data_IF_904325393882
#
_entry.id   IF_904325393882
#
_cell.length_a   1.000
_cell.length_b   1.000
_cell.length_c   1.000
_cell.angle_alpha   90.00
_cell.angle_beta   90.00
_cell.angle_gamma   90.00
#
_symmetry.space_group_name_H-M   'P 1'
#
loop_
_entity.id
_entity.type
_entity.pdbx_description
1 polymer ?
#
# COMPACT_ATOMS: atom_id res chain seq x y z
N UNK A 1 -58.40 17.57 41.65
CA UNK A 1 -57.49 17.87 40.88
C UNK A 1 -56.25 16.83 41.29
N UNK A 2 -56.75 15.36 40.45
CA UNK A 2 -55.59 14.50 41.18
C UNK A 2 -54.73 13.53 39.75
N UNK A 3 -55.64 13.43 38.65
CA UNK A 3 -55.16 12.68 37.63
C UNK A 3 -53.82 13.22 36.74
N UNK A 4 -54.15 14.37 36.37
CA UNK A 4 -53.02 15.06 36.02
C UNK A 4 -51.70 14.58 36.30
N UNK A 5 -51.35 14.74 37.39
CA UNK A 5 -50.24 14.84 38.54
C UNK A 5 -49.54 12.88 37.80
N UNK A 6 -50.69 11.89 38.17
CA UNK A 6 -50.47 10.50 37.51
C UNK A 6 -50.28 10.62 36.44
N UNK A 7 -50.67 10.66 35.35
CA UNK A 7 -50.61 11.12 33.77
C UNK A 7 -49.20 11.85 33.76
N UNK A 8 -48.38 12.64 34.06
CA UNK A 8 -46.84 12.72 34.04
C UNK A 8 -46.24 11.88 34.57
N UNK A 9 -46.26 11.48 36.22
CA UNK A 9 -45.60 10.18 36.19
C UNK A 9 -45.37 8.92 35.77
N UNK A 10 -46.44 8.70 34.87
CA UNK A 10 -46.53 7.28 34.09
C UNK A 10 -46.11 7.64 32.82
N UNK A 11 -45.91 9.01 32.55
CA UNK A 11 -45.15 9.32 31.11
C UNK A 11 -43.75 9.40 31.03
N UNK A 12 -43.39 9.81 32.35
CA UNK A 12 -41.99 9.56 32.66
C UNK A 12 -41.52 8.54 32.99
N UNK A 13 -42.62 7.44 33.24
CA UNK A 13 -41.96 6.13 33.71
C UNK A 13 -41.98 5.41 32.18
N UNK A 14 -42.57 5.90 31.53
CA UNK A 14 -42.35 5.37 30.07
C UNK A 14 -41.30 5.90 29.43
N UNK A 15 -41.38 6.96 29.24
CA UNK A 15 -39.92 7.65 28.37
C UNK A 15 -38.50 6.54 29.28
N UNK A 16 -38.04 6.24 30.49
CA UNK A 16 -37.16 5.84 30.91
C UNK A 16 -37.20 4.62 30.89
N UNK A 17 -38.43 3.74 30.36
CA UNK A 17 -38.26 2.45 29.81
C UNK A 17 -37.59 2.51 28.51
N UNK A 18 -38.37 3.40 27.70
CA UNK A 18 -38.20 3.40 26.40
C UNK A 18 -36.49 3.80 26.41
N UNK A 19 -35.96 4.64 26.69
CA UNK A 19 -34.68 5.16 26.48
C UNK A 19 -33.72 3.66 27.32
N UNK A 20 -34.50 2.95 28.06
CA UNK A 20 -33.35 1.71 28.43
C UNK A 20 -33.12 0.50 27.22
N UNK A 21 -34.32 0.28 26.40
CA UNK A 21 -34.94 -0.49 25.63
C UNK A 21 -34.02 0.04 24.22
N UNK A 22 -34.32 1.27 23.64
CA UNK A 22 -33.33 2.05 23.00
C UNK A 22 -31.46 1.48 23.12
N UNK A 23 -31.28 1.59 24.83
CA UNK A 23 -29.72 1.64 24.66
C UNK A 23 -29.49 -0.13 24.24
N UNK A 24 -30.58 -0.58 24.97
CA UNK A 24 -30.19 -1.96 25.26
C UNK A 24 -30.15 -2.74 23.39
N UNK A 25 -31.59 -2.38 22.70
CA UNK A 25 -31.19 -2.95 20.80
C UNK A 25 -30.53 -1.49 20.56
N UNK A 26 -30.02 -0.57 20.60
CA UNK A 26 -28.72 -0.47 19.99
C UNK A 26 -27.80 -1.35 19.53
N UNK A 27 -27.65 -1.64 18.27
CA UNK A 27 -26.59 -2.36 18.04
C UNK A 27 -25.34 -1.64 18.62
N UNK A 28 -24.91 -2.34 20.31
CA UNK A 28 -23.59 -1.94 20.39
C UNK A 28 -22.49 -1.92 19.13
N UNK A 29 -22.19 -0.69 18.90
CA UNK A 29 -21.15 -0.40 17.42
C UNK A 29 -20.16 -1.13 18.21
N UNK A 30 -19.74 -2.63 17.90
CA UNK A 30 -18.36 -2.86 18.24
C UNK A 30 -17.80 -2.13 17.27
N UNK A 31 -17.72 -1.25 18.00
CA UNK A 31 -15.89 -0.65 17.85
C UNK A 31 -15.37 -2.34 17.72
N UNK A 32 -15.39 -2.84 16.35
CA UNK A 32 -14.55 -3.95 15.88
C UNK A 32 -13.77 -3.57 16.86
N UNK A 33 -12.71 -4.39 17.83
CA UNK A 33 -11.77 -4.22 18.11
C UNK A 33 -10.77 -4.62 16.80
N UNK A 34 -9.80 -3.31 17.11
CA UNK A 34 -8.50 -3.27 16.38
C UNK A 34 -7.82 -5.16 16.32
N UNK A 35 -8.16 -5.41 15.21
CA UNK A 35 -7.73 -6.44 15.08
C UNK A 35 -6.59 -6.20 14.78
N UNK A 36 -5.28 -5.79 15.80
CA UNK A 36 -3.88 -5.55 15.05
C UNK A 36 -3.83 -6.98 14.00
N UNK A 37 -4.21 -6.89 12.64
CA UNK A 37 -3.70 -8.13 11.82
C UNK A 37 -2.24 -7.08 11.37
N UNK A 38 -1.59 -8.33 11.87
CA UNK A 38 -0.23 -8.02 11.57
C UNK A 38 -0.35 -8.31 10.37
N UNK A 39 -0.01 -7.08 9.41
CA UNK A 39 0.10 -7.36 8.11
C UNK A 39 1.56 -7.12 7.44
N UNK A 40 2.01 -7.93 6.48
CA UNK A 40 3.23 -7.55 5.54
C UNK A 40 3.20 -7.12 4.59
N UNK A 41 3.86 -6.56 4.60
CA UNK A 41 4.03 -5.00 3.27
C UNK A 41 5.27 -5.31 2.38
N UNK A 42 5.17 -5.30 0.97
CA UNK A 42 5.98 -5.46 0.08
C UNK A 42 5.79 -4.15 -0.74
N UNK A 43 7.18 -2.82 -1.21
CA UNK A 43 6.61 -1.92 -1.76
C UNK A 43 8.04 -2.02 -3.33
N UNK A 44 7.44 -1.79 -4.36
CA UNK A 44 7.92 -1.63 -5.50
C UNK A 44 8.00 0.01 -5.67
N UNK A 45 9.43 0.15 -6.58
CA UNK A 45 9.44 1.86 -6.75
C UNK A 45 10.58 1.68 -7.86
N UNK A 46 9.12 2.34 -9.21
CA UNK A 46 10.09 2.26 -10.52
C UNK A 46 10.83 3.90 -10.57
N UNK A 47 11.88 3.65 -10.92
CA UNK A 47 12.69 5.20 -10.75
C UNK A 47 13.22 5.46 -12.27
N UNK A 48 13.23 6.98 -12.62
CA UNK A 48 14.07 7.17 -13.72
C UNK A 48 15.54 7.70 -12.90
N UNK A 49 16.25 7.39 -13.63
CA UNK A 49 17.90 7.55 -12.68
C UNK A 49 19.16 7.82 -14.43
N UNK A 50 19.81 8.99 -13.38
CA UNK A 50 20.81 9.24 -14.97
C UNK A 50 22.03 7.63 -14.49
N UNK A 51 21.92 6.96 -15.98
CA UNK A 51 23.00 5.99 -16.15
C UNK A 51 24.60 6.43 -16.12
N UNK A 52 25.22 6.61 -14.96
CA UNK A 52 26.90 7.11 -14.84
C UNK A 52 27.50 6.19 -15.99
N UNK A 53 27.16 4.94 -16.12
CA UNK A 53 27.96 3.72 -17.03
C UNK A 53 27.61 3.79 -18.02
N UNK A 54 26.62 4.52 -18.52
CA UNK A 54 26.06 4.72 -19.82
C UNK A 54 25.97 5.79 -20.57
N UNK A 55 27.17 6.53 -21.11
CA UNK A 55 27.32 8.24 -21.38
C UNK A 55 26.32 8.27 -22.75
N UNK A 56 25.77 7.30 -23.47
CA UNK A 56 25.45 7.47 -24.40
C UNK A 56 23.56 7.64 -24.36
N UNK A 57 23.32 6.68 -23.35
CA UNK A 57 22.04 6.51 -22.52
C UNK A 57 21.94 7.47 -21.50
N UNK A 58 21.52 8.20 -21.01
CA UNK A 58 22.71 9.28 -19.31
C UNK A 58 21.10 8.95 -18.43
N UNK A 59 19.97 8.24 -18.96
CA UNK A 59 18.53 8.17 -17.96
C UNK A 59 18.43 6.59 -18.38
N UNK A 60 18.53 6.01 -17.57
CA UNK A 60 17.81 4.52 -17.36
C UNK A 60 16.48 4.18 -16.11
N UNK A 61 15.65 3.36 -16.75
CA UNK A 61 14.54 3.09 -16.04
C UNK A 61 15.22 2.15 -14.95
N UNK A 62 14.89 1.73 -13.66
CA UNK A 62 15.14 1.29 -12.44
C UNK A 62 14.22 0.95 -11.97
N UNK A 63 14.01 -0.65 -11.60
CA UNK A 63 13.52 -1.31 -10.44
C UNK A 63 13.84 -1.46 -8.96
N UNK A 64 13.14 -0.92 -8.08
CA UNK A 64 13.47 -1.22 -6.22
C UNK A 64 12.27 -2.24 -6.01
N UNK A 65 12.94 -2.56 -4.60
CA UNK A 65 11.88 -3.80 -4.10
C UNK A 65 12.40 -3.82 -2.75
N UNK A 66 11.76 -2.91 -2.00
CA UNK A 66 11.76 -3.12 -0.32
C UNK A 66 11.46 -4.56 0.44
N UNK A 67 12.51 -4.25 1.70
CA UNK A 67 12.37 -5.64 2.32
C UNK A 67 11.10 -5.97 2.54
N UNK A 68 10.14 -6.70 3.20
CA UNK A 68 9.17 -7.46 4.30
C UNK A 68 8.77 -6.76 5.08
N UNK A 69 8.31 -6.21 5.30
CA UNK A 69 7.90 -5.35 6.64
C UNK A 69 6.73 -5.26 7.45
N UNK A 70 6.60 -6.28 8.55
CA UNK A 70 5.45 -6.28 8.97
C UNK A 70 4.94 -4.78 9.94
N UNK A 71 3.81 -4.73 9.42
CA UNK A 71 3.05 -3.54 9.82
C UNK A 71 1.77 -3.60 10.66
N UNK A 72 1.20 -2.60 11.41
CA UNK A 72 0.42 -2.82 12.52
C UNK A 72 -1.29 -2.05 12.10
N UNK A 73 -0.70 -1.25 11.59
CA UNK A 73 -2.04 -0.55 10.84
C UNK A 73 -1.72 0.62 9.92
N UNK A 74 -2.81 0.57 8.77
CA UNK A 74 -3.01 1.36 7.71
C UNK A 74 -1.68 2.58 7.53
N UNK A 75 -2.10 3.30 8.60
CA UNK A 75 -1.11 4.58 8.91
C UNK A 75 0.30 4.19 9.20
N UNK A 76 0.53 3.23 9.69
CA UNK A 76 1.91 2.46 9.27
C UNK A 76 2.42 2.24 7.83
N UNK A 77 1.63 1.30 7.10
CA UNK A 77 1.71 1.49 5.52
C UNK A 77 1.68 2.72 5.04
N UNK A 78 1.17 3.65 4.98
CA UNK A 78 1.04 5.02 4.20
C UNK A 78 2.40 5.72 4.56
N UNK A 79 3.57 5.38 6.20
CA UNK A 79 4.37 6.39 6.81
C UNK A 79 5.62 5.40 5.27
N UNK A 80 5.20 4.09 6.02
CA UNK A 80 6.66 3.05 5.14
C UNK A 80 6.33 3.64 3.81
N UNK A 81 5.44 3.36 3.23
CA UNK A 81 5.47 3.94 1.49
C UNK A 81 6.02 5.53 1.44
N UNK A 82 5.96 6.07 2.25
CA UNK A 82 6.49 7.38 1.92
C UNK A 82 8.00 7.42 2.57
N UNK A 83 8.54 6.89 3.20
CA UNK A 83 9.88 5.95 4.15
C UNK A 83 10.30 5.87 2.85
N UNK A 84 9.78 4.74 2.14
CA UNK A 84 10.80 3.98 1.48
C UNK A 84 11.01 4.77 -0.17
N UNK A 85 10.02 5.76 -0.47
CA UNK A 85 9.88 6.60 -1.50
C UNK A 85 11.04 7.48 -1.26
N UNK A 86 10.98 8.17 0.20
CA UNK A 86 12.49 9.05 0.08
C UNK A 86 13.15 8.58 0.06
N UNK A 87 13.32 7.05 0.83
CA UNK A 87 15.02 6.63 1.11
C UNK A 87 15.75 6.28 -0.51
N UNK A 88 14.65 5.76 -1.51
CA UNK A 88 14.86 5.53 -3.05
C UNK A 88 15.55 7.08 -3.80
N UNK A 89 14.71 8.01 -3.74
CA UNK A 89 15.46 9.07 -3.57
C UNK A 89 16.47 9.80 -3.46
N UNK A 90 16.90 9.43 -1.92
CA UNK A 90 17.73 9.86 -1.03
C UNK A 90 18.78 9.25 -1.59
N UNK A 91 18.97 7.87 -1.46
CA UNK A 91 19.58 6.89 -2.08
C UNK A 91 20.44 6.82 -3.40
N UNK A 92 19.65 7.18 -4.36
CA UNK A 92 20.47 7.46 -5.62
C UNK A 92 20.44 8.53 -6.19
N UNK A 93 20.23 9.83 -5.33
CA UNK A 93 20.47 11.04 -5.80
C UNK A 93 19.57 11.80 -6.38
N UNK A 94 20.54 13.12 -6.18
CA UNK A 94 19.07 14.72 -6.93
C UNK A 94 18.72 14.48 -8.66
N UNK A 95 18.88 13.54 -9.03
CA UNK A 95 18.55 13.35 -10.55
C UNK A 95 18.18 12.01 -10.45
N UNK A 96 16.87 11.80 -9.69
CA UNK A 96 16.49 10.42 -9.19
C UNK A 96 14.46 10.81 -9.78
N UNK A 97 13.99 10.74 -10.78
CA UNK A 97 12.40 10.96 -10.44
C UNK A 97 12.08 9.39 -10.09
N UNK A 98 11.31 9.38 -9.25
CA UNK A 98 10.00 8.43 -9.07
C UNK A 98 8.78 8.38 -10.74
N UNK A 99 8.60 7.73 -10.89
CA UNK A 99 8.14 7.22 -11.78
C UNK A 99 6.60 6.47 -11.18
N UNK A 100 7.02 5.26 -10.59
CA UNK A 100 5.78 4.60 -10.26
C UNK A 100 6.19 3.95 -8.63
N UNK A 101 5.03 4.10 -7.93
CA UNK A 101 5.16 3.28 -6.26
C UNK A 101 3.73 2.46 -6.49
N UNK A 102 4.18 1.16 -5.94
CA UNK A 102 2.89 0.33 -5.55
C UNK A 102 3.23 -0.23 -4.38
N UNK A 103 2.26 -0.49 -3.86
CA UNK A 103 2.09 -0.96 -2.09
C UNK A 103 1.26 -2.44 -2.44
N UNK A 104 1.89 -3.53 -2.31
CA UNK A 104 1.06 -4.29 -1.79
C UNK A 104 1.33 -5.14 -0.25
N UNK A 105 -0.05 -6.28 0.21
CA UNK A 105 -0.28 -6.10 1.65
C UNK A 105 -0.81 -7.57 1.46
N UNK A 106 -0.18 -8.50 2.48
CA UNK A 106 -0.02 -9.18 2.57
C UNK A 106 -0.91 -9.60 3.62
N UNK A 107 -1.61 -10.70 4.55
CA UNK A 107 -2.01 -11.64 6.09
C UNK A 107 -0.87 -12.13 6.74
N UNK A 108 0.31 -12.63 5.47
CA UNK A 108 1.25 -13.62 6.19
C UNK A 108 2.61 -13.30 5.57
N UNK A 109 3.44 -13.72 6.47
CA UNK A 109 4.91 -13.26 5.81
C UNK A 109 5.23 -14.26 4.61
N UNK A 110 4.65 -15.90 4.52
CA UNK A 110 4.83 -16.75 3.43
C UNK A 110 4.57 -16.10 2.30
N UNK A 111 3.35 -15.43 2.22
CA UNK A 111 2.72 -14.60 0.74
C UNK A 111 3.51 -13.78 0.21
N UNK A 112 4.05 -13.10 1.09
CA UNK A 112 4.85 -12.08 1.01
C UNK A 112 6.03 -12.20 0.11
N UNK A 113 7.02 -13.52 0.98
CA UNK A 113 7.49 -14.10 0.35
C UNK A 113 7.79 -14.63 -0.90
N UNK A 114 6.81 -15.25 -1.35
CA UNK A 114 6.66 -15.91 -2.51
C UNK A 114 6.10 -14.76 -3.50
N UNK A 115 5.63 -13.36 -3.24
CA UNK A 115 5.26 -12.42 -4.14
C UNK A 115 6.95 -11.81 -4.36
N UNK A 116 7.33 -11.89 -3.62
CA UNK A 116 9.07 -10.65 -3.33
C UNK A 116 9.62 -11.50 -4.42
N UNK A 117 9.90 -12.72 -4.37
CA UNK A 117 10.60 -13.28 -5.26
C UNK A 117 10.01 -13.44 -7.04
N UNK A 118 8.78 -13.63 -7.14
CA UNK A 118 7.89 -13.50 -8.27
C UNK A 118 8.12 -12.03 -9.05
N UNK A 119 8.47 -11.22 -8.10
CA UNK A 119 8.58 -9.43 -8.83
C UNK A 119 10.05 -9.39 -9.35
N UNK A 120 10.70 -10.01 -8.17
CA UNK A 120 12.27 -9.94 -8.46
C UNK A 120 12.63 -10.45 -9.58
N UNK A 121 12.22 -11.57 -9.73
CA UNK A 121 12.01 -12.33 -11.36
C UNK A 121 11.50 -11.57 -12.80
N UNK A 122 10.49 -11.05 -12.32
CA UNK A 122 9.88 -10.31 -13.71
C UNK A 122 10.69 -8.81 -13.63
N UNK A 123 11.71 -8.08 -12.63
CA UNK A 123 12.48 -7.04 -12.79
C UNK A 123 13.41 -7.54 -14.03
N UNK A 124 14.06 -8.72 -12.97
CA UNK A 124 14.96 -9.32 -13.66
C UNK A 124 14.64 -9.73 -15.69
N UNK A 125 13.79 -9.82 -15.73
CA UNK A 125 13.71 -10.50 -17.09
C UNK A 125 13.17 -9.43 -18.37
N UNK A 126 12.33 -7.81 -17.20
CA UNK A 126 12.52 -6.64 -17.87
C UNK A 126 13.92 -5.97 -18.50
N UNK A 127 14.80 -6.02 -17.17
CA UNK A 127 15.72 -5.46 -17.15
C UNK A 127 16.64 -6.78 -18.88
N UNK A 128 16.83 -7.53 -18.82
CA UNK A 128 16.90 -8.26 -19.73
C UNK A 128 16.43 -8.25 -21.00
N UNK A 129 15.04 -7.72 -21.77
CA UNK A 129 14.44 -7.03 -22.50
C UNK A 129 14.96 -5.70 -22.72
N UNK A 130 15.47 -5.02 -21.74
CA UNK A 130 15.80 -3.87 -21.99
C UNK A 130 17.37 -3.59 -22.68
N UNK A 131 17.84 -4.56 -22.62
CA UNK A 131 19.16 -5.02 -22.94
C UNK A 131 19.56 -5.42 -24.38
N UNK A 132 18.46 -5.92 -24.85
CA UNK A 132 18.53 -6.45 -26.53
C UNK A 132 18.57 -5.13 -27.59
N UNK A 133 20.31 -5.52 -27.92
CA UNK A 133 19.93 -4.76 -29.28
C UNK A 133 19.04 -5.14 -30.27
N UNK A 134 18.18 -4.17 -31.36
CA UNK A 134 18.21 -4.65 -32.51
C UNK A 134 19.26 -4.84 -33.50
N UNK A 135 18.86 -6.26 -33.76
CA UNK A 135 19.90 -6.64 -34.83
C UNK A 135 19.08 -6.16 -35.72
N UNK A 136 19.60 -5.04 -36.39
CA UNK A 136 19.09 -4.91 -37.49
C UNK A 136 19.82 -5.68 -38.61
N UNK A 137 19.39 -6.62 -38.81
CA UNK A 137 19.77 -7.78 -39.80
C UNK A 137 19.93 -6.33 -41.18
N UNK A 138 21.18 -5.95 -41.91
CA UNK A 138 21.63 -5.43 -42.84
C UNK A 138 21.52 -6.48 -44.32
N UNK A 139 20.58 -5.67 -44.66
CA UNK A 139 19.83 -6.63 -46.10
C UNK A 139 21.04 -5.60 -47.13
N UNK A 140 22.62 -6.40 -47.06
CA UNK A 140 23.24 -6.19 -48.08
C UNK A 140 22.59 -5.99 -49.73
N UNK A 141 22.21 -4.81 -50.31
CA UNK A 141 21.76 -4.78 -51.45
C UNK A 141 23.03 -5.66 -52.68
N UNK A 142 22.03 -6.53 -52.93
CA UNK A 142 22.91 -6.52 -54.73
C UNK A 142 22.51 -6.37 -56.03
N UNK A 143 23.60 -5.35 -56.21
CA UNK A 143 23.97 -4.69 -57.47
C UNK A 143 23.95 -5.91 -58.42
#
# INVERSE_FOLDING_TARGET
MRPLFYQIIIFILILIILSILIFYNLPVSENNDTISSHHFVILTVITKEKDILNPENPEGTKFHLSPIKEVKSEEEEYKYQNEYKNITIHQFGKQVKVLESKIYIFNTYKEASIKSEELYSIALQQENQQVQPEILEYQEGNH
#
